data_IF_510822546853
#
_entry.id   IF_510822546853
#
_cell.length_a   1.000
_cell.length_b   1.000
_cell.length_c   1.000
_cell.angle_alpha   90.00
_cell.angle_beta   90.00
_cell.angle_gamma   90.00
#
_symmetry.space_group_name_H-M   'P 1'
#
loop_
_entity.id
_entity.type
_entity.pdbx_description
1 polymer ?
#
# COMPACT_ATOMS: atom_id res chain seq x y z
N UNK A 1 -0.83 3.34 -23.29
CA UNK A 1 -1.96 2.43 -24.19
C UNK A 1 -2.21 3.39 -25.31
N UNK A 2 -2.84 4.30 -25.59
CA UNK A 2 -2.93 4.82 -26.54
C UNK A 2 -2.14 4.22 -27.93
N UNK A 3 -1.29 3.87 -27.86
CA UNK A 3 -0.38 3.63 -28.77
C UNK A 3 -0.18 1.84 -29.10
N UNK A 4 -0.72 1.51 -28.33
CA UNK A 4 -1.12 0.06 -28.04
C UNK A 4 0.01 -0.83 -27.64
N UNK A 5 1.06 -0.30 -26.43
CA UNK A 5 1.61 -0.74 -25.71
C UNK A 5 1.33 -0.92 -24.30
N UNK A 6 1.82 -2.19 -23.78
CA UNK A 6 1.49 -2.49 -22.07
C UNK A 6 2.45 -1.52 -21.39
N UNK A 7 1.81 -1.74 -20.25
CA UNK A 7 2.00 -0.18 -19.19
C UNK A 7 2.39 -0.69 -17.72
N UNK A 8 3.38 -0.60 -17.35
CA UNK A 8 3.78 -0.41 -16.05
C UNK A 8 3.70 0.89 -15.19
N UNK A 9 2.66 1.25 -14.45
CA UNK A 9 2.67 2.51 -14.54
C UNK A 9 2.68 3.10 -12.91
N UNK A 10 3.74 4.11 -12.41
CA UNK A 10 4.31 3.90 -11.14
C UNK A 10 2.27 4.47 -10.24
N UNK A 11 3.01 4.35 -8.74
CA UNK A 11 2.25 4.34 -7.26
C UNK A 11 2.24 6.24 -7.70
N UNK A 12 1.55 7.01 -7.19
CA UNK A 12 -0.02 6.57 -7.19
C UNK A 12 -0.18 6.56 -8.87
N UNK A 13 -0.83 5.14 -9.00
CA UNK A 13 -1.31 5.14 -10.30
C UNK A 13 -2.44 6.72 -10.77
N UNK A 14 -3.13 7.31 -10.27
CA UNK A 14 -3.91 7.85 -11.09
C UNK A 14 -3.58 9.16 -9.78
N UNK A 15 -4.35 10.95 -10.15
CA UNK A 15 -4.51 11.49 -9.07
C UNK A 15 -6.20 11.37 -8.19
N UNK A 16 -6.94 10.71 -8.79
CA UNK A 16 -8.06 10.41 -8.47
C UNK A 16 -8.61 9.28 -9.08
N UNK A 17 -9.59 8.95 -8.27
CA UNK A 17 -10.24 7.42 -9.02
C UNK A 17 -10.80 7.72 -10.40
N UNK A 18 -11.50 8.97 -10.59
CA UNK A 18 -11.86 8.77 -12.18
C UNK A 18 -10.72 9.00 -13.20
N UNK A 19 -9.57 9.27 -13.19
CA UNK A 19 -8.49 9.32 -14.33
C UNK A 19 -8.03 7.73 -14.10
N UNK A 20 -7.84 6.99 -12.56
CA UNK A 20 -7.81 5.22 -13.05
C UNK A 20 -8.86 4.90 -13.66
N UNK A 21 -9.86 4.99 -13.27
CA UNK A 21 -11.16 4.30 -14.32
C UNK A 21 -11.02 4.43 -15.60
N UNK A 22 -10.28 5.43 -16.01
CA UNK A 22 -10.71 5.89 -17.36
C UNK A 22 -9.19 5.17 -17.92
N UNK A 23 -7.64 4.83 -17.27
CA UNK A 23 -7.02 4.28 -17.66
C UNK A 23 -7.04 2.71 -17.77
N UNK A 24 -7.94 2.02 -16.78
CA UNK A 24 -8.25 0.80 -16.71
C UNK A 24 -9.28 0.67 -18.33
N UNK A 25 -10.16 1.48 -17.71
CA UNK A 25 -11.40 1.20 -19.19
C UNK A 25 -10.35 1.49 -20.49
N UNK A 26 -10.04 2.48 -20.77
CA UNK A 26 -9.21 1.90 -21.91
C UNK A 26 -8.15 0.94 -22.38
N UNK A 27 -7.30 -0.13 -21.02
CA UNK A 27 -6.52 -1.06 -21.32
C UNK A 27 -7.53 -2.18 -21.20
N UNK A 28 -8.36 -2.46 -20.55
CA UNK A 28 -9.67 -3.25 -21.33
C UNK A 28 -10.49 -3.34 -22.69
N UNK A 29 -10.69 -2.32 -23.34
CA UNK A 29 -10.97 -2.08 -24.95
C UNK A 29 -9.93 -2.25 -25.68
N UNK A 30 -8.63 -1.83 -25.30
CA UNK A 30 -7.43 -2.40 -26.01
C UNK A 30 -7.56 -3.48 -25.85
N UNK A 31 -7.52 -4.89 -25.26
CA UNK A 31 -6.93 -5.80 -24.56
C UNK A 31 -5.72 -5.42 -24.11
N UNK A 32 -4.86 -4.69 -23.54
CA UNK A 32 -3.71 -4.46 -23.51
C UNK A 32 -3.27 -4.25 -21.80
N UNK A 33 -2.40 -5.28 -21.39
CA UNK A 33 -1.24 -5.08 -20.04
C UNK A 33 -1.28 -3.46 -19.73
N UNK A 34 -2.22 -3.43 -18.49
CA UNK A 34 -1.70 -2.25 -17.70
C UNK A 34 -1.83 -2.57 -15.73
N UNK A 35 -0.94 -2.31 -15.55
CA UNK A 35 -0.20 -2.70 -14.07
C UNK A 35 0.35 -1.80 -13.37
N UNK A 36 -0.06 -1.34 -11.98
CA UNK A 36 0.16 -0.44 -11.16
C UNK A 36 1.89 -1.52 -10.63
N UNK A 37 2.17 -0.07 -10.16
CA UNK A 37 4.14 -0.51 -9.96
C UNK A 37 3.98 0.07 -8.39
N UNK A 38 2.57 -0.85 -7.70
CA UNK A 38 3.00 -1.06 -5.93
C UNK A 38 3.57 -2.40 -5.95
N UNK A 39 5.01 -2.19 -5.77
CA UNK A 39 6.26 -3.16 -6.40
C UNK A 39 6.45 -4.03 -5.07
N UNK A 40 5.82 -3.32 -3.99
CA UNK A 40 6.04 -4.74 -2.38
C UNK A 40 4.58 -5.41 -2.48
N UNK A 41 3.60 -5.28 -3.55
CA UNK A 41 2.79 -6.51 -3.55
C UNK A 41 3.15 -7.60 -4.26
N UNK A 42 4.23 -7.49 -5.44
CA UNK A 42 4.93 -8.29 -5.96
C UNK A 42 5.90 -9.23 -5.15
N UNK A 43 6.22 -8.62 -3.97
CA UNK A 43 7.40 -9.00 -3.32
C UNK A 43 6.83 -10.61 -2.88
N UNK A 44 8.24 -11.80 -2.87
CA UNK A 44 7.84 -13.01 -1.90
C UNK A 44 7.53 -12.51 -0.61
N UNK A 45 7.56 -11.94 0.38
CA UNK A 45 6.94 -11.40 1.45
C UNK A 45 5.31 -11.43 1.55
N UNK A 46 5.12 -10.40 0.70
CA UNK A 46 3.97 -10.15 0.42
C UNK A 46 2.79 -11.14 0.37
N UNK A 47 3.32 -12.72 -0.16
CA UNK A 47 2.61 -14.13 -0.27
C UNK A 47 2.89 -14.68 1.18
N UNK A 48 4.31 -14.78 1.90
CA UNK A 48 4.14 -14.62 3.13
C UNK A 48 3.68 -14.38 4.27
N UNK A 49 3.65 -13.24 4.24
CA UNK A 49 2.80 -12.06 5.57
C UNK A 49 1.38 -12.98 5.03
N UNK A 50 0.51 -13.03 3.75
CA UNK A 50 -0.88 -13.62 4.05
C UNK A 50 -0.53 -15.32 4.04
N UNK A 51 0.47 -15.69 4.24
CA UNK A 51 0.16 -17.21 4.75
C UNK A 51 -0.02 -17.41 6.17
N UNK A 52 1.03 -16.42 7.01
CA UNK A 52 1.11 -16.26 7.90
C UNK A 52 -0.11 -16.08 8.54
N UNK A 53 -0.72 -14.87 8.31
CA UNK A 53 -2.44 -14.19 8.87
C UNK A 53 -3.19 -15.34 8.58
N UNK A 54 -3.17 -16.08 7.43
CA UNK A 54 -4.54 -16.87 7.03
C UNK A 54 -3.82 -18.42 8.00
N UNK A 55 -2.76 -18.93 8.59
CA UNK A 55 -2.24 -19.40 9.20
C UNK A 55 -3.01 -18.99 11.07
N UNK A 56 -3.63 -18.54 11.13
CA UNK A 56 -4.35 -17.86 12.17
C UNK A 56 -3.45 -17.68 13.26
N UNK A 57 -2.07 -17.90 13.13
CA UNK A 57 -1.18 -18.29 14.44
C UNK A 57 -1.22 -16.88 15.69
N UNK A 58 -1.56 -16.04 14.96
CA UNK A 58 -1.88 -14.29 16.06
C UNK A 58 -3.57 -14.78 16.33
N UNK A 59 -4.41 -15.57 16.14
CA UNK A 59 -5.73 -15.80 16.08
C UNK A 59 -6.06 -14.73 15.39
N UNK A 60 -7.80 -14.42 15.82
CA UNK A 60 -8.09 -13.38 14.74
C UNK A 60 -7.78 -11.89 14.95
N UNK A 61 -7.47 -11.32 14.07
CA UNK A 61 -6.66 -9.96 13.71
C UNK A 61 -8.02 -8.46 14.26
N UNK A 62 -7.52 -7.97 15.24
CA UNK A 62 -8.35 -6.95 16.32
C UNK A 62 -7.92 -5.36 15.29
N UNK A 63 -6.55 -5.15 14.31
CA UNK A 63 -6.36 -3.75 14.25
C UNK A 63 -5.07 -4.10 13.89
N UNK A 64 -4.09 -3.23 13.31
CA UNK A 64 -3.00 -2.71 12.70
C UNK A 64 -2.71 -1.27 13.23
N UNK A 65 -0.71 -0.77 13.27
CA UNK A 65 -1.02 0.24 12.86
C UNK A 65 0.69 0.13 11.91
N UNK A 66 0.75 0.91 11.07
CA UNK A 66 1.57 1.09 10.21
C UNK A 66 2.17 3.13 9.90
N UNK A 67 3.20 2.83 9.70
CA UNK A 67 3.93 4.34 9.63
C UNK A 67 4.85 4.32 8.21
N UNK A 68 5.28 5.69 7.71
CA UNK A 68 5.68 5.45 6.55
C UNK A 68 6.46 6.84 5.99
N UNK A 69 7.62 7.78 6.64
CA UNK A 69 7.71 8.81 6.78
C UNK A 69 9.61 8.86 6.08
N UNK A 70 9.95 10.17 5.20
CA UNK A 70 11.65 10.53 5.14
C UNK A 70 11.03 11.52 4.67
N UNK A 71 12.21 12.43 5.24
CA UNK A 71 12.20 13.93 4.90
C UNK A 71 12.70 14.08 3.86
N UNK A 72 11.86 14.95 2.70
CA UNK A 72 11.39 15.10 1.67
C UNK A 72 10.76 16.35 1.10
N UNK A 73 11.41 16.99 2.13
CA UNK A 73 10.57 18.83 1.38
C UNK A 73 11.35 19.62 1.19
N UNK A 74 12.69 18.85 0.62
CA UNK A 74 13.46 19.48 -0.26
C UNK A 74 13.16 19.10 -1.71
N UNK A 75 12.41 17.71 -1.98
CA UNK A 75 11.88 17.61 -3.49
C UNK A 75 10.73 18.23 -4.55
N UNK A 76 11.21 19.23 -5.25
CA UNK A 76 10.00 20.15 -5.59
C UNK A 76 9.16 19.37 -6.10
N UNK A 77 8.88 18.56 -6.52
CA UNK A 77 7.56 17.58 -7.18
C UNK A 77 6.40 17.64 -5.86
N UNK A 78 7.07 17.19 -4.60
CA UNK A 78 6.61 16.59 -3.47
C UNK A 78 5.71 17.42 -2.89
N UNK A 79 6.24 18.49 -3.18
CA UNK A 79 5.85 20.32 -2.67
C UNK A 79 4.80 21.15 -3.45
N UNK A 80 4.49 20.42 -4.71
CA UNK A 80 3.78 21.32 -5.81
C UNK A 80 2.62 20.40 -5.90
N UNK A 81 1.45 21.05 -6.05
CA UNK A 81 -0.10 20.53 -6.27
C UNK A 81 -0.25 20.07 -7.83
N UNK A 82 0.24 21.02 -8.83
CA UNK A 82 0.19 20.60 -9.68
C UNK A 82 0.97 19.63 -10.33
N UNK A 83 1.79 18.87 -9.32
CA UNK A 83 2.69 17.97 -9.90
C UNK A 83 1.88 16.57 -9.03
N UNK A 84 0.62 16.45 -9.00
CA UNK A 84 0.27 15.63 -7.58
C UNK A 84 1.04 15.31 -6.33
N UNK A 85 1.67 16.48 -6.06
CA UNK A 85 2.53 16.48 -4.54
C UNK A 85 1.49 16.19 -3.22
N UNK A 86 2.49 15.94 -2.16
CA UNK A 86 1.31 15.53 -1.48
C UNK A 86 1.89 14.25 -0.07
N UNK A 87 2.18 13.72 0.62
CA UNK A 87 2.03 12.99 1.47
C UNK A 87 1.13 11.34 1.09
N UNK A 88 -0.32 11.92 0.53
CA UNK A 88 -1.28 11.14 0.20
C UNK A 88 -0.71 10.15 -0.35
N UNK A 89 -0.40 11.00 -1.66
CA UNK A 89 0.08 10.03 -3.34
C UNK A 89 1.28 9.67 -2.96
N UNK A 90 2.16 10.09 -2.25
CA UNK A 90 3.29 9.39 -2.49
C UNK A 90 3.68 8.12 -0.96
N UNK A 91 3.37 8.90 -0.01
CA UNK A 91 3.85 7.89 1.00
C UNK A 91 2.52 6.92 1.25
N UNK A 92 1.03 7.45 1.66
CA UNK A 92 0.24 6.30 2.00
C UNK A 92 -0.44 5.38 1.46
N UNK A 93 0.13 5.63 -0.23
CA UNK A 93 0.08 4.19 -0.76
C UNK A 93 0.07 3.03 -0.44
N UNK A 94 1.68 3.09 0.03
CA UNK A 94 2.23 2.15 1.25
C UNK A 94 1.27 1.52 2.42
N UNK A 95 1.41 2.50 3.35
CA UNK A 95 0.69 2.50 4.37
C UNK A 95 -0.90 1.47 4.02
N UNK A 96 -1.85 2.40 3.15
CA UNK A 96 -3.16 1.54 2.83
C UNK A 96 -2.87 0.65 2.15
N UNK A 97 -2.09 -0.17 0.94
CA UNK A 97 -1.97 -1.51 0.42
C UNK A 97 -1.38 -2.48 1.97
N UNK A 98 -0.86 -1.89 2.99
CA UNK A 98 -0.70 -2.77 3.94
C UNK A 98 -2.03 -3.10 4.75
N UNK A 99 -2.60 -2.03 5.02
CA UNK A 99 -3.79 -2.31 5.56
C UNK A 99 -4.70 -3.10 5.09
N UNK A 100 -4.78 -2.90 3.76
CA UNK A 100 -5.82 -3.75 2.88
C UNK A 100 -5.51 -5.27 2.68
N UNK A 101 -3.89 -5.43 2.70
CA UNK A 101 -3.06 -6.51 2.40
C UNK A 101 -3.70 -7.22 3.96
N UNK A 102 -3.77 -7.20 5.10
CA UNK A 102 -4.12 -7.44 6.18
C UNK A 102 -5.40 -7.49 6.45
N UNK A 103 -6.24 -6.50 6.52
CA UNK A 103 -7.72 -6.10 6.85
C UNK A 103 -9.00 -6.77 5.98
N UNK A 104 -8.03 -6.67 4.73
CA UNK A 104 -9.61 -6.23 3.42
C UNK A 104 -9.88 -5.14 3.17
N UNK A 105 -11.02 -5.09 2.30
CA UNK A 105 -10.95 -3.94 1.34
C UNK A 105 -12.78 -3.23 2.44
N UNK A 106 -13.32 -3.52 2.89
CA UNK A 106 -14.22 -3.57 3.88
C UNK A 106 -13.96 -2.19 5.08
N UNK A 107 -13.68 -1.66 4.63
CA UNK A 107 -14.14 0.03 5.27
C UNK A 107 -15.39 0.42 5.83
N UNK A 108 -15.13 0.96 7.30
CA UNK A 108 -17.16 1.16 6.91
C UNK A 108 -16.54 3.18 7.30
N UNK A 109 -15.54 3.42 7.80
CA UNK A 109 -15.27 4.95 8.60
C UNK A 109 -13.96 4.99 8.37
N UNK A 110 -14.21 6.17 7.95
CA UNK A 110 -12.60 6.87 7.89
C UNK A 110 -12.85 8.06 8.89
N UNK A 111 -11.29 8.41 9.88
CA UNK A 111 -11.24 9.51 10.17
C UNK A 111 -9.60 9.71 10.16
N UNK A 112 -9.62 11.15 9.34
CA UNK A 112 -8.20 11.27 9.22
C UNK A 112 -7.91 13.17 9.46
N UNK A 113 -6.66 13.05 9.60
CA UNK A 113 -6.19 14.82 9.89
C UNK A 113 -5.09 14.74 9.45
N UNK A 114 -4.66 15.94 8.69
CA UNK A 114 -3.40 16.24 7.87
C UNK A 114 -2.75 17.39 8.38
N UNK A 115 -1.58 17.83 8.62
CA UNK A 115 -1.29 19.14 8.31
C UNK A 115 -0.72 19.67 6.70
N UNK A 116 -1.11 20.83 6.70
CA UNK A 116 -0.79 21.40 5.36
C UNK A 116 0.74 21.64 5.03
N UNK A 117 1.57 21.68 3.97
CA UNK A 117 2.74 22.52 3.27
C UNK A 117 2.30 23.95 3.20
N UNK A 118 2.71 25.20 3.16
CA UNK A 118 2.50 26.59 2.20
C UNK A 118 1.91 25.99 1.09
N UNK A 119 2.26 25.54 0.07
CA UNK A 119 1.84 25.88 -1.19
C UNK A 119 0.32 24.74 -1.10
N UNK A 120 -0.26 24.16 0.58
CA UNK A 120 -1.40 23.26 0.24
C UNK A 120 -1.88 22.15 -0.02
N UNK A 121 -0.34 21.51 -0.34
CA UNK A 121 -0.50 19.75 -0.14
C UNK A 121 -0.54 19.30 1.31
N UNK A 122 -0.62 18.54 1.41
CA UNK A 122 -0.41 17.21 2.72
C UNK A 122 0.67 17.10 3.19
N UNK A 123 1.20 17.24 4.30
CA UNK A 123 2.96 17.07 4.26
C UNK A 123 2.87 15.87 5.53
N UNK A 124 1.68 15.94 6.35
CA UNK A 124 2.43 14.91 7.45
C UNK A 124 0.54 14.46 7.45
N UNK A 125 0.17 12.94 7.99
CA UNK A 125 -0.93 12.70 7.62
C UNK A 125 -1.36 11.83 8.83
N UNK A 126 -2.31 11.87 9.62
CA UNK A 126 -3.00 10.31 10.64
C UNK A 126 -4.11 10.01 9.94
N UNK A 127 -4.24 8.63 9.39
CA UNK A 127 -5.66 8.03 8.74
C UNK A 127 -5.86 6.49 9.71
N UNK A 128 -7.28 7.14 10.07
CA UNK A 128 -7.72 5.90 10.75
C UNK A 128 -9.07 5.28 9.84
N UNK A 129 -8.36 4.05 9.90
CA UNK A 129 -9.29 3.00 9.23
C UNK A 129 -10.68 2.33 9.83
N UNK A 130 -11.80 2.23 9.84
CA UNK A 130 -12.68 1.24 10.80
C UNK A 130 -13.05 0.60 9.83
N UNK A 131 -13.12 -0.94 10.18
CA UNK A 131 -13.93 -1.77 9.15
C UNK A 131 -14.70 -2.22 10.01
N UNK A 132 -15.52 -3.38 9.14
CA UNK A 132 -16.91 -3.38 9.16
C UNK A 132 -16.76 -4.26 10.33
N UNK A 133 -16.37 -5.34 10.52
CA UNK A 133 -15.74 -6.30 11.80
C UNK A 133 -15.07 -5.83 13.02
N UNK A 134 -15.38 -4.59 13.10
CA UNK A 134 -14.66 -3.94 14.14
C UNK A 134 -13.18 -3.57 14.58
N UNK A 135 -12.48 -4.23 13.23
CA UNK A 135 -10.84 -4.30 13.35
C UNK A 135 -10.26 -2.73 13.18
N UNK A 136 -9.57 -2.22 13.94
CA UNK A 136 -9.07 -0.81 13.35
C UNK A 136 -7.55 -0.66 12.70
N UNK A 137 -7.37 0.05 11.51
CA UNK A 137 -6.38 0.61 11.58
C UNK A 137 -5.35 1.69 11.26
N UNK A 138 -4.48 1.83 12.33
CA UNK A 138 -4.02 4.00 12.40
C UNK A 138 -2.89 3.47 11.86
N UNK A 139 -2.98 4.86 10.59
CA UNK A 139 -1.88 4.74 9.89
C UNK A 139 -1.29 6.17 9.49
N UNK A 140 0.31 6.32 9.93
CA UNK A 140 0.90 7.83 9.68
C UNK A 140 1.79 7.48 8.80
N UNK A 141 1.80 8.89 8.13
CA UNK A 141 2.44 9.17 6.94
C UNK A 141 3.09 10.83 7.29
N UNK A 142 4.49 10.92 6.66
CA UNK A 142 5.00 12.25 6.44
C UNK A 142 5.95 12.30 5.88
N UNK A 143 6.24 13.32 5.37
CA UNK A 143 7.22 13.95 4.73
C UNK A 143 8.15 14.47 5.26
N UNK A 144 7.94 15.12 6.34
CA UNK A 144 8.82 16.14 7.36
C UNK A 144 10.33 15.39 8.16
N UNK A 145 9.66 14.07 8.15
CA UNK A 145 10.78 13.57 9.14
C UNK A 145 10.73 11.65 8.62
N UNK A 146 12.17 11.21 9.11
CA UNK A 146 12.62 9.78 8.60
C UNK A 146 11.35 9.07 10.17
N UNK A 147 10.86 7.99 9.94
CA UNK A 147 10.28 7.44 10.83
C UNK A 147 11.01 5.80 10.40
N UNK A 148 10.53 4.68 11.48
CA UNK A 148 10.85 3.55 11.48
C UNK A 148 10.27 2.78 10.41
N UNK A 149 9.37 3.15 9.92
CA UNK A 149 8.55 2.41 8.73
C UNK A 149 8.17 0.74 8.88
N UNK A 150 7.53 0.92 10.12
CA UNK A 150 7.17 0.26 11.07
C UNK A 150 5.92 -0.46 10.76
N UNK A 151 5.29 -1.68 10.17
CA UNK A 151 3.98 -2.24 10.27
C UNK A 151 3.92 -3.05 11.93
N UNK A 152 2.78 -3.04 12.40
CA UNK A 152 2.24 -4.18 13.88
C UNK A 152 1.04 -4.35 13.25
N UNK A 153 0.69 -5.61 13.55
CA UNK A 153 -0.43 -6.36 12.99
C UNK A 153 -1.09 -6.97 14.54
N UNK A 154 -2.52 -6.88 14.77
CA UNK A 154 -2.78 -7.38 16.31
C UNK A 154 -3.54 -8.59 16.34
N UNK A 155 -3.54 -9.49 17.24
CA UNK A 155 -4.06 -10.63 17.08
C UNK A 155 -4.53 -10.96 18.46
N UNK A 156 -5.54 -11.72 18.46
CA UNK A 156 -6.27 -11.87 19.72
C UNK A 156 -5.56 -13.08 20.95
N UNK A 157 -4.27 -13.57 19.93
CA UNK A 157 -3.11 -14.35 20.83
C UNK A 157 -1.44 -14.30 20.68
N UNK A 158 -1.42 -12.88 19.73
CA UNK A 158 -0.49 -12.46 19.52
C UNK A 158 -0.57 -11.48 18.57
N UNK A 159 1.31 -11.01 18.03
CA UNK A 159 0.78 -9.54 17.37
C UNK A 159 2.38 -10.53 16.41
N UNK A 160 2.15 -9.54 15.22
CA UNK A 160 3.41 -9.95 14.03
C UNK A 160 4.16 -7.88 14.12
N UNK A 161 4.87 -8.06 14.49
CA UNK A 161 5.92 -6.95 13.50
C UNK A 161 7.07 -7.09 12.73
N UNK A 162 6.43 -6.29 11.59
CA UNK A 162 6.80 -5.71 9.94
C UNK A 162 8.04 -5.11 9.62
N UNK A 163 9.12 -5.59 9.53
CA UNK A 163 10.53 -4.58 9.26
C UNK A 163 10.22 -3.86 7.97
N UNK A 164 9.79 -2.37 8.07
CA UNK A 164 9.75 -1.84 6.40
C UNK A 164 9.08 -1.80 5.93
N UNK A 165 7.53 -1.67 6.05
CA UNK A 165 6.11 -2.00 4.81
C UNK A 165 6.54 -1.70 3.88
N UNK A 166 7.40 -0.75 3.42
CA UNK A 166 7.25 -0.28 2.47
C UNK A 166 8.61 -1.49 0.85
N UNK A 167 9.19 -2.00 1.67
CA UNK A 167 10.31 -3.18 1.36
C UNK A 167 10.80 -4.15 1.80
N UNK A 168 9.59 -5.38 2.61
CA UNK A 168 9.53 -5.86 3.73
C UNK A 168 11.08 -6.26 4.04
N UNK A 169 11.94 -6.68 5.18
CA UNK A 169 12.89 -7.04 5.33
C UNK A 169 12.68 -8.18 6.48
N UNK A 170 11.68 -7.64 7.51
CA UNK A 170 11.76 -9.37 8.14
C UNK A 170 10.36 -9.09 9.00
N UNK A 171 9.80 -10.15 8.79
CA UNK A 171 8.36 -10.62 10.37
C UNK A 171 8.99 -11.33 11.37
N UNK A 172 8.30 -10.68 12.90
CA UNK A 172 8.64 -11.28 13.81
C UNK A 172 7.71 -11.40 14.67
N UNK A 173 7.37 -12.82 14.90
CA UNK A 173 5.79 -13.20 15.44
C UNK A 173 6.18 -13.23 16.86
N UNK A 174 5.27 -12.54 17.79
CA UNK A 174 5.14 -12.77 19.65
C UNK A 174 3.61 -13.37 19.28
N UNK A 175 3.88 -14.13 21.05
CA UNK A 175 2.84 -14.11 21.63
C UNK A 175 2.18 -13.08 22.36
N UNK A 176 1.23 -13.07 23.16
CA UNK A 176 0.75 -12.42 24.01
C UNK A 176 1.75 -12.14 25.36
N UNK A 177 2.22 -12.41 25.47
CA UNK A 177 3.35 -12.41 27.11
C UNK A 177 4.85 -12.21 26.29
N UNK A 178 4.79 -11.63 25.21
CA UNK A 178 5.62 -10.76 24.10
C UNK A 178 6.80 -11.99 23.84
N UNK A 179 6.43 -12.89 24.38
CA UNK A 179 7.51 -13.88 23.71
C UNK A 179 8.03 -14.36 22.21
N UNK A 180 8.87 -13.75 21.42
CA UNK A 180 9.14 -13.58 20.00
C UNK A 180 9.17 -15.54 19.97
N UNK A 181 8.59 -16.08 18.80
CA UNK A 181 7.98 -17.05 18.79
C UNK A 181 8.79 -17.62 17.33
N UNK A 182 8.78 -16.59 16.34
CA UNK A 182 9.39 -16.67 15.31
C UNK A 182 10.04 -15.85 14.34
N UNK A 183 11.29 -15.66 14.27
CA UNK A 183 11.53 -14.63 12.87
C UNK A 183 11.65 -15.21 11.40
N UNK A 184 11.41 -13.74 10.64
CA UNK A 184 11.15 -14.32 9.28
C UNK A 184 11.72 -13.62 8.53
N UNK A 185 12.98 -13.76 7.85
CA UNK A 185 13.66 -12.92 6.96
C UNK A 185 13.31 -12.78 5.43
N UNK A 186 13.53 -11.72 4.58
CA UNK A 186 13.06 -11.23 3.54
C UNK A 186 14.27 -12.16 2.90
N UNK A 187 14.14 -13.15 1.82
CA UNK A 187 15.42 -13.90 1.03
C UNK A 187 16.20 -12.73 0.21
N UNK A 188 17.12 -13.21 0.04
CA UNK A 188 18.07 -12.42 -0.58
C UNK A 188 17.67 -11.68 -1.75
N UNK A 189 17.54 -11.00 -2.38
CA UNK A 189 17.05 -10.02 -3.29
C UNK A 189 17.59 -8.77 -4.49
N UNK A 190 17.77 -8.34 -5.38
CA UNK A 190 18.28 -7.39 -6.22
C UNK A 190 17.97 -6.19 -5.52
N UNK A 191 17.09 -5.58 -5.93
CA UNK A 191 16.20 -4.34 -4.98
C UNK A 191 14.88 -4.65 -4.39
N UNK A 192 13.88 -5.70 -4.97
CA UNK A 192 12.61 -5.77 -4.61
C UNK A 192 11.80 -5.04 -5.87
N UNK A 193 11.99 -4.56 -6.56
CA UNK A 193 11.43 -3.92 -8.08
C UNK A 193 11.26 -4.95 -9.16
N UNK A 194 12.72 -5.93 -8.75
CA UNK A 194 12.51 -7.02 -10.45
C UNK A 194 11.14 -8.14 -10.04
N UNK A 195 10.69 -8.01 -9.18
CA UNK A 195 9.26 -9.13 -8.93
C UNK A 195 8.07 -8.20 -9.58
N UNK A 196 8.03 -7.16 -9.58
CA UNK A 196 6.87 -6.66 -10.40
C UNK A 196 7.45 -6.48 -11.87
N UNK A 197 8.94 -6.32 -12.57
CA UNK A 197 8.85 -6.56 -13.63
C UNK A 197 8.65 -7.94 -14.74
N UNK A 198 8.98 -9.00 -13.49
CA UNK A 198 8.74 -10.53 -13.40
C UNK A 198 7.31 -10.82 -13.63
N UNK A 199 6.58 -10.11 -12.97
CA UNK A 199 4.98 -10.09 -13.11
C UNK A 199 4.40 -9.97 -14.37
N UNK A 200 4.63 -8.64 -14.62
CA UNK A 200 4.24 -8.12 -15.86
C UNK A 200 4.89 -8.79 -17.02
N UNK A 201 5.74 -9.66 -17.31
CA UNK A 201 6.31 -10.44 -18.07
C UNK A 201 5.90 -11.97 -18.40
N UNK A 202 5.20 -12.37 -16.89
CA UNK A 202 4.32 -13.28 -16.67
C UNK A 202 2.88 -13.05 -17.42
N UNK A 203 2.36 -11.97 -17.02
CA UNK A 203 1.00 -11.82 -17.85
C UNK A 203 1.24 -11.00 -18.67
N UNK A 204 2.21 -10.71 -19.53
CA UNK A 204 2.34 -10.64 -21.01
C UNK A 204 2.25 -12.07 -21.76
N UNK A 205 2.62 -13.22 -21.37
CA UNK A 205 3.23 -13.60 -21.86
C UNK A 205 1.50 -15.10 -21.02
N UNK A 206 1.05 -14.82 -20.40
CA UNK A 206 -0.69 -15.55 -20.49
C UNK A 206 -1.55 -14.33 -21.07
N UNK A 207 -1.45 -13.16 -21.44
CA UNK A 207 -2.22 -12.77 -22.39
C UNK A 207 -3.38 -11.96 -21.47
N UNK A 208 -3.20 -11.40 -20.19
CA UNK A 208 -3.60 -10.78 -19.40
C UNK A 208 -3.33 -9.39 -19.44
N UNK A 209 -4.78 -8.78 -18.98
CA UNK A 209 -4.77 -7.49 -19.18
C UNK A 209 -4.52 -6.57 -17.44
N UNK A 210 -3.96 -7.31 -16.40
CA UNK A 210 -3.70 -6.67 -15.15
C UNK A 210 -2.89 -8.11 -14.51
N UNK A 211 -1.95 -7.77 -13.68
CA UNK A 211 -1.16 -8.73 -12.83
C UNK A 211 -1.88 -9.30 -11.70
N UNK A 212 -2.50 -10.25 -11.70
CA UNK A 212 -3.04 -10.96 -10.55
C UNK A 212 -2.54 -10.01 -8.74
N UNK A 213 -1.58 -10.27 -8.60
CA UNK A 213 -0.53 -9.56 -7.43
C UNK A 213 -1.25 -8.15 -7.00
N UNK A 214 -1.40 -7.26 -8.11
CA UNK A 214 -2.23 -6.02 -7.91
C UNK A 214 -3.10 -5.88 -9.21
N UNK A 215 -4.41 -6.39 -8.84
CA UNK A 215 -5.60 -6.54 -9.75
C UNK A 215 -5.86 -4.97 -9.53
N UNK A 216 -6.46 -4.73 -11.01
CA UNK A 216 -7.42 -3.17 -11.11
C UNK A 216 -8.27 -2.98 -9.96
N UNK A 217 -9.05 -3.55 -9.75
CA UNK A 217 -9.80 -3.72 -8.98
C UNK A 217 -9.45 -3.19 -7.50
N UNK A 218 -8.29 -3.97 -6.98
CA UNK A 218 -7.31 -2.90 -5.79
C UNK A 218 -6.87 -1.67 -6.13
N UNK A 219 -6.37 -1.41 -7.30
CA UNK A 219 -5.95 -0.60 -7.88
C UNK A 219 -6.74 0.70 -7.32
N UNK A 220 -8.57 0.27 -8.22
CA UNK A 220 -9.23 1.43 -8.07
C UNK A 220 -9.82 1.59 -6.85
N UNK A 221 -9.78 0.42 -5.49
CA UNK A 221 -10.31 0.44 -3.99
C UNK A 221 -9.10 1.59 -3.54
N UNK A 222 -7.86 1.41 -3.81
CA UNK A 222 -7.13 2.57 -3.23
C UNK A 222 -7.31 4.13 -3.80
N UNK A 223 -7.75 4.33 -5.00
CA UNK A 223 -8.11 5.05 -5.28
C UNK A 223 -8.80 5.81 -4.63
N UNK A 224 -10.56 5.18 -4.57
CA UNK A 224 -11.34 5.27 -3.72
C UNK A 224 -11.21 5.93 -2.54
N UNK A 225 -10.07 4.94 -1.72
CA UNK A 225 -9.79 5.43 -0.48
C UNK A 225 -9.45 7.06 -0.37
N UNK A 226 -8.28 7.30 -1.37
CA UNK A 226 -7.81 8.70 -1.45
C UNK A 226 -8.33 9.53 -1.65
N UNK A 227 -9.68 9.73 -2.72
CA UNK A 227 -10.94 10.67 -2.49
C UNK A 227 -11.34 10.50 -1.14
N UNK A 228 -11.40 9.48 -0.79
CA UNK A 228 -12.73 9.72 0.16
C UNK A 228 -11.74 9.96 1.74
N UNK A 229 -10.59 9.85 1.58
CA UNK A 229 -9.88 10.97 2.73
C UNK A 229 -9.52 12.44 3.01
N UNK A 230 -9.53 12.87 1.41
CA UNK A 230 -9.30 13.87 0.68
C UNK A 230 -10.81 14.90 1.40
N UNK A 231 -12.21 14.38 0.90
CA UNK A 231 -13.38 14.71 1.57
C UNK A 231 -13.41 15.38 3.35
N UNK A 232 -12.35 14.68 3.95
CA UNK A 232 -12.40 14.45 5.01
C UNK A 232 -11.29 15.62 5.62
N UNK A 233 -10.63 16.32 5.20
CA UNK A 233 -9.88 17.47 5.46
C UNK A 233 -10.79 19.13 5.50
#
# INVERSE_FOLDING_TARGET
LNHNRAVLCEKAFAVNTKEAEDMIRLAKEKNILLAEAMWVRYMPMSFTLKEIIDSGVIGKITGLTANLGYSLMQVERLIRPELAGGALLDLAPYTLNFATCVLGDNVSVIHTTMTPHETGVDKTEFINLIYTDGAIAGLFTTMESATDRRGVIYGTKGYIEVDNINNYEAFRIYENDRRLVQTINCPAQISGYEYEVLACKRALEKGLIECPEMPHEHTLYIMRLFDEIRKNW
#
